data_IF_761107304449
#
_entry.id   IF_761107304449
#
_cell.length_a   1.000
_cell.length_b   1.000
_cell.length_c   1.000
_cell.angle_alpha   90.00
_cell.angle_beta   90.00
_cell.angle_gamma   90.00
#
_symmetry.space_group_name_H-M   'P 1'
#
loop_
_entity.id
_entity.type
_entity.pdbx_description
1 polymer ?
#
# COMPACT_ATOMS: atom_id res chain seq x y z
N UNK A 1 -4.52 30.13 19.55
CA UNK A 1 -3.56 29.23 18.37
C UNK A 1 -4.41 27.93 18.14
N UNK A 2 -5.32 27.65 17.34
CA UNK A 2 -5.92 25.95 17.84
C UNK A 2 -5.41 25.33 16.78
N UNK A 3 -4.27 24.31 17.32
CA UNK A 3 -3.90 23.19 16.42
C UNK A 3 -4.99 22.24 16.14
N UNK A 4 -5.38 21.73 15.61
CA UNK A 4 -5.83 20.42 14.83
C UNK A 4 -4.75 19.06 15.44
N UNK A 5 -5.83 18.29 16.36
CA UNK A 5 -5.79 17.12 16.89
C UNK A 5 -5.16 15.99 15.50
N UNK A 6 -3.84 15.55 15.02
CA UNK A 6 -3.46 14.79 14.26
C UNK A 6 -2.95 13.38 14.89
N UNK A 7 -3.46 12.34 14.46
CA UNK A 7 -3.47 10.88 14.34
C UNK A 7 -2.63 10.08 13.66
N UNK A 8 -2.01 9.38 13.93
CA UNK A 8 -0.97 8.30 14.11
C UNK A 8 -1.46 7.22 13.32
N UNK A 9 -1.00 6.02 13.44
CA UNK A 9 -1.51 4.64 12.90
C UNK A 9 -1.98 4.18 14.28
N UNK A 10 -0.70 3.87 15.77
CA UNK A 10 -1.23 3.61 16.63
C UNK A 10 -2.43 4.14 17.83
N UNK A 11 -3.11 5.07 17.23
CA UNK A 11 -4.24 6.39 17.82
C UNK A 11 -5.66 5.43 17.14
N UNK A 12 -5.72 5.14 16.45
CA UNK A 12 -6.82 4.62 15.40
C UNK A 12 -6.93 2.64 15.41
N UNK A 13 -8.30 2.22 15.20
CA UNK A 13 -8.50 0.95 15.08
C UNK A 13 -9.29 1.08 13.96
N UNK A 14 -9.57 -0.03 12.75
CA UNK A 14 -10.03 0.10 12.11
C UNK A 14 -11.44 -1.26 12.51
N UNK A 15 -12.90 -0.46 12.59
CA UNK A 15 -13.87 -1.12 13.16
C UNK A 15 -14.71 -2.09 11.88
N UNK A 16 -15.16 -3.10 12.46
CA UNK A 16 -15.74 -4.03 11.89
C UNK A 16 -17.08 -3.58 10.89
N UNK A 17 -16.37 -4.29 9.72
CA UNK A 17 -18.10 -4.16 8.88
C UNK A 17 -18.53 -5.41 8.56
N UNK A 18 -19.98 -5.31 7.93
CA UNK A 18 -20.28 -6.58 7.07
C UNK A 18 -19.58 -6.89 6.04
N UNK A 19 -19.23 -7.99 5.48
CA UNK A 19 -18.76 -8.36 4.33
C UNK A 19 -19.48 -9.46 3.57
N UNK A 20 -19.68 -9.46 2.53
CA UNK A 20 -19.77 -10.56 1.37
C UNK A 20 -18.51 -11.21 1.04
N UNK A 21 -17.08 -10.28 1.22
CA UNK A 21 -16.17 -10.47 0.30
C UNK A 21 -15.32 -11.79 1.80
N UNK A 22 -14.63 -12.63 0.79
CA UNK A 22 -13.13 -13.32 1.17
C UNK A 22 -12.31 -12.49 1.31
N UNK A 23 -11.07 -12.83 2.37
CA UNK A 23 -9.60 -12.13 1.94
C UNK A 23 -8.79 -12.20 1.07
N UNK A 24 -9.20 -13.91 0.43
CA UNK A 24 -8.11 -14.41 -0.93
C UNK A 24 -9.11 -13.77 -2.10
N UNK A 25 -10.15 -13.36 -1.93
CA UNK A 25 -11.37 -12.49 -3.26
C UNK A 25 -10.78 -11.09 -3.35
N UNK A 26 -10.37 -10.52 -2.43
CA UNK A 26 -10.31 -9.17 -2.63
C UNK A 26 -9.73 -8.11 -3.33
N UNK A 27 -9.86 -7.70 -4.11
CA UNK A 27 -9.10 -6.86 -5.28
C UNK A 27 -8.03 -6.06 -4.71
N UNK A 28 -7.23 -5.94 -4.66
CA UNK A 28 -5.79 -4.93 -4.22
C UNK A 28 -5.27 -4.56 -5.30
N UNK A 29 -5.51 -4.34 -6.93
CA UNK A 29 -4.91 -3.86 -7.38
C UNK A 29 -5.32 -2.01 -7.45
N UNK A 30 -4.20 -1.25 -7.66
CA UNK A 30 -4.18 -0.17 -7.31
C UNK A 30 -3.87 0.91 -8.51
N UNK A 31 -4.15 2.09 -8.43
CA UNK A 31 -3.54 3.08 -9.74
C UNK A 31 -2.20 3.93 -8.79
N UNK A 32 -1.26 3.61 -9.32
CA UNK A 32 0.05 4.69 -8.70
C UNK A 32 0.49 5.96 -9.70
N UNK A 33 -0.25 6.21 -10.47
CA UNK A 33 -0.31 7.69 -11.26
C UNK A 33 -1.13 7.36 -12.72
N UNK A 34 -2.22 8.21 -12.94
CA UNK A 34 -2.52 8.22 -14.70
C UNK A 34 -2.93 6.86 -15.03
N UNK A 35 -1.82 6.26 -16.33
CA UNK A 35 -2.36 4.93 -16.91
C UNK A 35 -1.64 3.75 -16.03
N UNK A 36 -0.48 3.96 -14.93
CA UNK A 36 0.49 3.21 -14.42
C UNK A 36 -0.17 2.72 -13.61
N UNK A 37 -0.56 1.08 -13.40
CA UNK A 37 -1.35 0.42 -12.26
C UNK A 37 -0.32 -1.01 -11.87
N UNK A 38 -0.34 -0.78 -10.54
CA UNK A 38 0.15 -1.93 -9.48
C UNK A 38 -0.66 -3.42 -9.53
N UNK A 39 -0.70 -4.57 -9.25
CA UNK A 39 -1.51 -5.49 -8.85
C UNK A 39 -1.15 -5.53 -7.39
N UNK A 40 -0.69 -5.06 -6.73
CA UNK A 40 -0.36 -4.55 -5.71
C UNK A 40 0.27 -3.44 -4.81
N UNK A 41 -0.95 -2.79 -3.72
CA UNK A 41 -0.15 -1.31 -3.35
C UNK A 41 0.67 -0.80 -2.91
N UNK A 42 1.85 -1.88 -3.10
CA UNK A 42 3.08 -2.20 -2.56
C UNK A 42 4.53 -1.19 -3.40
N UNK A 43 4.94 -0.29 -3.03
CA UNK A 43 5.76 0.18 -3.92
C UNK A 43 7.26 0.70 -2.81
N UNK A 44 8.33 -0.06 -2.72
CA UNK A 44 10.00 0.06 -2.33
C UNK A 44 10.43 1.57 -2.28
N UNK A 45 11.04 2.04 -1.06
CA UNK A 45 11.47 2.99 -0.69
C UNK A 45 12.84 3.49 -1.99
N UNK A 46 13.12 4.76 -2.51
CA UNK A 46 14.13 4.95 -3.18
C UNK A 46 15.09 5.84 -2.47
N UNK A 47 15.76 4.37 -1.91
CA UNK A 47 16.88 4.58 -0.92
C UNK A 47 18.34 3.44 -1.38
N UNK A 48 19.54 3.94 -1.06
CA UNK A 48 20.84 3.54 -1.49
C UNK A 48 20.99 2.04 -0.70
N UNK A 49 19.99 1.97 0.42
CA UNK A 49 20.25 0.50 1.39
C UNK A 49 18.96 -0.18 0.87
N UNK A 50 17.41 0.19 0.11
CA UNK A 50 16.72 -0.58 0.28
C UNK A 50 16.47 -0.73 -1.61
N UNK A 51 16.48 -0.36 -2.26
CA UNK A 51 15.98 -0.50 -3.69
C UNK A 51 17.08 -0.25 -4.75
N UNK A 52 18.03 -1.39 -5.13
CA UNK A 52 18.43 -1.71 -6.44
C UNK A 52 17.89 -2.25 -7.58
N UNK A 53 18.65 -2.79 -8.35
CA UNK A 53 18.28 -3.70 -9.62
C UNK A 53 17.22 -5.03 -9.39
N UNK A 54 18.36 -5.55 -8.27
CA UNK A 54 17.46 -7.00 -7.77
C UNK A 54 15.93 -6.37 -7.11
N UNK A 55 16.32 -5.70 -6.13
CA UNK A 55 14.82 -5.43 -5.46
C UNK A 55 13.56 -5.03 -6.50
N UNK A 56 13.97 -4.34 -7.62
CA UNK A 56 13.14 -3.67 -8.21
C UNK A 56 12.22 -4.99 -9.25
N UNK A 57 13.25 -5.49 -9.71
CA UNK A 57 12.80 -6.84 -10.31
C UNK A 57 11.90 -7.59 -9.81
N UNK A 58 12.44 -7.80 -8.09
CA UNK A 58 11.38 -9.02 -7.32
C UNK A 58 9.94 -8.47 -7.14
N UNK A 59 9.72 -7.00 -6.87
CA UNK A 59 9.26 -5.89 -6.38
C UNK A 59 8.07 -6.41 -7.60
N UNK A 60 8.35 -5.98 -8.44
CA UNK A 60 7.57 -6.23 -9.81
C UNK A 60 6.98 -7.38 -10.18
N UNK A 61 7.73 -8.49 -9.64
CA UNK A 61 7.14 -9.75 -10.32
C UNK A 61 6.07 -9.79 -9.11
N UNK A 62 6.13 -9.86 -8.04
CA UNK A 62 5.71 -9.94 -6.98
C UNK A 62 4.12 -8.59 -7.26
N UNK A 63 3.90 -7.89 -8.37
CA UNK A 63 3.18 -6.93 -8.59
C UNK A 63 2.96 -5.52 -8.19
N UNK A 64 4.40 -4.88 -6.95
CA UNK A 64 4.16 -3.58 -7.24
C UNK A 64 5.35 -2.95 -8.13
#
# INVERSE_FOLDING_TARGET
MNIIESLSYDDVLLVPGNSDVLPNTADVRTRLVRDIYLNAPIVSAAMDTVTEEDLAIALALEGG
#
